data_IF_436157798546
#
_entry.id   IF_436157798546
#
_cell.length_a   1.000
_cell.length_b   1.000
_cell.length_c   1.000
_cell.angle_alpha   90.00
_cell.angle_beta   90.00
_cell.angle_gamma   90.00
#
_symmetry.space_group_name_H-M   'P 1'
#
loop_
_entity.id
_entity.type
_entity.pdbx_description
1 polymer ?
#
# COMPACT_ATOMS: atom_id res chain seq x y z
N UNK A 1 5.33 -22.35 28.37
CA UNK A 1 4.04 -22.02 27.79
C UNK A 1 4.15 -20.37 28.00
N UNK A 2 4.12 -19.19 26.73
CA UNK A 2 3.93 -18.38 27.14
C UNK A 2 2.60 -18.32 27.71
N UNK A 3 2.69 -16.85 28.96
CA UNK A 3 1.42 -16.78 29.61
C UNK A 3 0.41 -15.45 28.52
N UNK A 4 0.81 -15.83 26.84
CA UNK A 4 0.15 -14.82 25.94
C UNK A 4 -1.19 -14.84 26.21
N UNK A 5 -2.33 -13.97 26.57
CA UNK A 5 -3.58 -14.28 26.10
C UNK A 5 -4.30 -12.79 25.64
N UNK A 6 -4.45 -13.49 23.61
CA UNK A 6 -5.20 -12.09 23.11
C UNK A 6 -6.17 -11.80 23.17
N UNK A 7 -7.32 -12.21 24.14
CA UNK A 7 -8.05 -11.79 24.61
C UNK A 7 -8.48 -11.00 26.23
N UNK A 8 -7.41 -10.61 26.51
CA UNK A 8 -6.89 -9.92 27.57
C UNK A 8 -6.74 -8.39 26.94
N UNK A 9 -7.84 -7.66 26.57
CA UNK A 9 -7.46 -6.51 26.08
C UNK A 9 -6.61 -5.49 26.83
N UNK A 10 -7.25 -5.58 27.86
CA UNK A 10 -6.38 -4.42 29.23
C UNK A 10 -5.30 -4.80 28.97
N UNK A 11 -4.26 -5.26 28.78
CA UNK A 11 -2.61 -5.73 28.72
C UNK A 11 -2.41 -4.96 27.65
N UNK A 12 -2.75 -4.60 26.74
CA UNK A 12 -2.28 -4.18 25.62
C UNK A 12 -2.12 -2.75 25.25
N UNK A 13 -1.14 -2.71 24.72
CA UNK A 13 -0.62 -0.81 24.12
C UNK A 13 -0.32 -0.56 23.04
N UNK A 14 -0.21 0.64 22.39
CA UNK A 14 0.70 1.04 21.54
C UNK A 14 0.26 0.97 19.88
N UNK A 15 0.43 1.58 19.35
CA UNK A 15 0.49 1.46 17.63
C UNK A 15 2.03 0.63 16.92
N UNK A 16 1.49 -0.33 16.40
CA UNK A 16 2.65 -0.62 15.73
C UNK A 16 2.48 -0.90 14.20
N UNK A 17 3.77 -1.11 13.52
CA UNK A 17 3.97 -0.85 12.03
C UNK A 17 5.24 -2.01 11.70
N UNK A 18 4.65 -3.31 11.22
CA UNK A 18 5.84 -3.76 10.40
C UNK A 18 6.87 -3.28 9.35
N UNK A 19 7.98 -2.68 9.61
CA UNK A 19 8.67 -2.03 8.90
C UNK A 19 9.03 -2.87 7.93
N UNK A 20 8.69 -3.60 6.69
CA UNK A 20 9.67 -3.87 5.48
C UNK A 20 10.66 -3.47 4.83
N UNK A 21 11.82 -4.32 5.16
CA UNK A 21 12.95 -4.11 4.25
C UNK A 21 12.92 -4.97 3.57
N UNK A 22 13.86 -4.45 1.97
CA UNK A 22 14.57 -5.99 1.15
C UNK A 22 16.36 -5.20 1.27
N UNK A 23 17.15 -5.96 1.50
CA UNK A 23 18.65 -5.88 1.31
C UNK A 23 18.94 -4.16 1.85
N UNK A 24 18.56 -4.15 3.38
CA UNK A 24 18.78 -3.17 3.91
C UNK A 24 18.30 -1.98 4.17
N UNK A 25 17.08 -1.73 2.61
CA UNK A 25 16.43 -0.44 2.78
C UNK A 25 14.86 -0.44 3.08
N UNK A 26 14.39 0.01 3.83
CA UNK A 26 12.82 0.38 3.94
C UNK A 26 12.16 0.47 2.55
N UNK A 27 11.25 0.06 2.89
CA UNK A 27 9.71 0.23 1.73
C UNK A 27 9.13 1.31 1.94
N UNK A 28 8.56 1.96 0.93
CA UNK A 28 7.91 3.49 0.63
C UNK A 28 6.46 3.28 1.33
N UNK A 29 5.78 2.00 1.12
CA UNK A 29 4.79 1.39 2.33
C UNK A 29 5.28 1.65 3.91
N UNK A 30 6.11 1.45 4.37
CA UNK A 30 6.46 1.90 5.52
C UNK A 30 6.14 3.66 6.06
N UNK A 31 6.34 4.06 5.72
CA UNK A 31 6.60 5.81 5.87
C UNK A 31 4.65 6.02 5.83
N UNK A 32 4.17 5.47 4.48
CA UNK A 32 3.01 5.27 4.38
C UNK A 32 2.15 5.25 6.12
N UNK A 33 2.84 4.11 6.53
CA UNK A 33 1.85 3.44 7.60
C UNK A 33 2.45 3.42 8.96
N UNK A 34 3.96 4.32 9.14
CA UNK A 34 4.18 4.87 10.03
C UNK A 34 3.72 6.37 10.66
N UNK A 35 3.03 7.04 9.38
CA UNK A 35 2.34 8.30 8.99
C UNK A 35 0.96 8.25 9.36
N UNK A 36 0.64 7.10 8.76
CA UNK A 36 -0.96 6.96 9.38
C UNK A 36 -1.16 6.50 10.81
N UNK A 37 -0.18 5.50 11.30
CA UNK A 37 -0.39 5.00 12.68
C UNK A 37 0.07 6.13 13.58
N UNK A 38 0.65 7.01 13.27
CA UNK A 38 1.08 8.58 14.07
C UNK A 38 -0.21 9.45 14.29
N UNK A 39 -1.30 9.04 13.30
CA UNK A 39 -2.60 9.63 13.61
C UNK A 39 -3.28 8.66 14.48
N UNK A 40 -3.51 7.62 14.19
CA UNK A 40 -3.83 6.54 15.42
C UNK A 40 -3.36 6.36 16.60
N UNK A 41 -2.29 6.54 16.58
CA UNK A 41 -1.52 6.66 18.13
C UNK A 41 -1.80 8.06 18.59
N UNK A 42 -2.05 9.14 17.99
CA UNK A 42 -2.25 10.63 18.46
C UNK A 42 -4.00 10.27 18.99
N UNK A 43 -4.46 9.30 18.30
CA UNK A 43 -6.26 10.03 18.50
C UNK A 43 -6.52 8.75 20.07
N UNK A 44 -5.38 7.81 20.17
CA UNK A 44 -5.96 7.02 21.20
C UNK A 44 -4.90 7.43 22.29
N UNK A 45 -4.12 8.16 22.25
CA UNK A 45 -3.02 8.69 23.16
C UNK A 45 -1.84 8.04 23.74
N UNK A 46 -1.12 6.67 22.85
CA UNK A 46 -0.50 5.84 22.50
C UNK A 46 0.92 6.22 21.95
N UNK A 47 1.62 5.53 22.36
CA UNK A 47 3.37 5.21 21.57
C UNK A 47 2.86 5.11 19.89
N UNK A 48 3.67 5.17 19.10
CA UNK A 48 3.93 4.67 17.71
C UNK A 48 5.26 4.17 17.77
N UNK A 49 5.02 2.28 17.52
CA UNK A 49 6.03 1.87 17.21
C UNK A 49 6.33 1.36 16.01
N UNK A 50 7.65 1.71 15.56
CA UNK A 50 8.09 0.66 14.35
C UNK A 50 8.82 -0.64 14.75
N UNK A 51 8.50 -1.76 14.22
CA UNK A 51 9.02 -3.36 14.64
C UNK A 51 9.86 -3.71 13.26
N UNK A 52 11.05 -3.31 13.17
CA UNK A 52 11.93 -3.89 12.10
C UNK A 52 12.90 -4.86 12.47
N UNK A 53 12.71 -5.76 11.35
CA UNK A 53 13.30 -7.09 11.57
C UNK A 53 14.21 -6.54 10.40
N UNK A 54 15.90 -7.54 11.02
CA UNK A 54 16.74 -7.83 9.74
C UNK A 54 17.82 -8.50 9.95
N UNK A 55 19.07 -8.39 8.73
CA UNK A 55 20.15 -8.91 9.20
C UNK A 55 21.50 -7.90 9.83
N UNK A 56 22.90 -8.00 10.10
CA UNK A 56 23.23 -7.48 10.82
C UNK A 56 23.35 -6.18 10.20
N UNK A 57 23.69 -4.59 11.39
CA UNK A 57 23.39 -3.42 10.61
C UNK A 57 22.05 -2.97 10.23
N UNK A 58 20.74 -3.42 10.21
CA UNK A 58 19.56 -2.82 9.93
C UNK A 58 19.23 -1.83 10.78
N UNK A 59 19.80 -1.83 12.11
CA UNK A 59 19.53 -0.28 12.83
C UNK A 59 19.38 0.68 12.40
N UNK A 60 20.96 0.79 11.57
CA UNK A 60 21.21 2.21 10.51
C UNK A 60 19.35 2.39 10.13
N UNK A 61 18.30 2.19 9.80
CA UNK A 61 17.38 2.08 9.04
C UNK A 61 16.46 2.95 10.10
N UNK A 62 16.45 2.57 11.31
CA UNK A 62 15.95 2.70 11.89
C UNK A 62 14.91 4.16 12.57
N UNK A 63 16.03 5.45 12.49
CA UNK A 63 16.43 6.85 12.39
C UNK A 63 15.50 7.50 11.38
N UNK A 64 15.08 6.98 9.89
CA UNK A 64 14.13 7.14 9.20
C UNK A 64 12.72 7.39 9.64
N UNK A 65 12.34 6.04 9.83
CA UNK A 65 10.82 5.48 10.59
C UNK A 65 10.67 6.67 11.57
N UNK A 66 11.82 7.46 12.38
CA UNK A 66 11.20 8.40 13.51
C UNK A 66 10.92 9.87 12.45
N UNK A 67 11.94 10.16 11.47
CA UNK A 67 11.63 10.87 10.06
C UNK A 67 9.67 11.25 10.20
N UNK A 68 9.41 10.45 10.20
CA UNK A 68 8.09 10.05 9.61
C UNK A 68 7.38 9.84 10.96
N UNK A 69 7.66 10.02 12.31
CA UNK A 69 6.70 9.90 12.86
C UNK A 69 6.70 8.49 14.12
N UNK A 70 7.66 7.81 13.77
CA UNK A 70 7.59 6.83 14.89
C UNK A 70 8.38 7.41 16.32
N UNK A 71 7.93 6.57 17.85
CA UNK A 71 8.39 7.10 18.90
C UNK A 71 9.03 6.36 19.33
N UNK A 72 9.24 5.12 18.58
CA UNK A 72 10.09 4.10 18.97
C UNK A 72 10.33 2.77 17.69
N UNK A 73 11.45 2.34 17.49
CA UNK A 73 12.06 1.36 16.79
C UNK A 73 12.72 0.55 17.74
N UNK A 74 11.72 -0.63 17.56
CA UNK A 74 12.10 -2.07 17.97
C UNK A 74 12.70 -2.81 17.05
N UNK A 75 14.15 -2.84 17.28
CA UNK A 75 14.62 -3.90 16.07
C UNK A 75 15.22 -5.38 16.43
N UNK A 76 14.82 -5.98 16.18
CA UNK A 76 15.40 -7.29 15.20
C UNK A 76 16.56 -7.80 14.82
N UNK A 77 18.04 -7.81 15.37
CA UNK A 77 19.04 -8.37 14.90
C UNK A 77 19.33 -9.47 14.59
N UNK A 78 19.22 -10.58 13.38
CA UNK A 78 19.68 -12.09 12.75
C UNK A 78 20.28 -12.00 12.31
N UNK A 79 21.57 -12.68 11.91
CA UNK A 79 21.80 -13.55 10.41
C UNK A 79 21.24 -14.39 9.68
N UNK A 80 19.95 -14.98 10.26
CA UNK A 80 18.80 -15.72 9.93
C UNK A 80 17.37 -14.71 9.25
N UNK A 81 17.40 -13.84 9.72
CA UNK A 81 16.39 -12.65 9.44
C UNK A 81 16.79 -11.59 8.32
N UNK A 82 18.41 -11.79 7.98
CA UNK A 82 19.23 -11.40 6.59
C UNK A 82 18.53 -11.35 4.95
N UNK A 83 17.55 -12.70 5.29
CA UNK A 83 16.91 -13.06 3.95
C UNK A 83 15.12 -13.13 4.39
N UNK A 84 13.92 -12.64 3.74
CA UNK A 84 13.01 -12.91 4.20
C UNK A 84 12.44 -14.67 4.16
N UNK A 85 12.21 -14.89 5.14
CA UNK A 85 11.69 -16.22 5.12
C UNK A 85 10.22 -16.56 6.09
N UNK A 86 8.99 -17.04 5.93
CA UNK A 86 7.80 -16.66 6.71
C UNK A 86 8.03 -16.94 7.93
N UNK A 87 8.37 -18.50 8.16
CA UNK A 87 8.76 -18.90 9.25
C UNK A 87 9.31 -18.36 10.34
N UNK A 88 10.93 -18.25 9.81
CA UNK A 88 11.47 -16.88 11.10
C UNK A 88 11.30 -15.03 11.12
N UNK A 89 10.30 -14.97 10.28
CA UNK A 89 10.06 -13.83 10.67
C UNK A 89 8.39 -13.53 11.46
N UNK A 90 8.11 -14.95 11.46
CA UNK A 90 6.63 -14.97 11.63
C UNK A 90 6.89 -15.25 13.34
N UNK A 91 7.94 -16.01 13.40
CA UNK A 91 8.13 -16.34 14.74
C UNK A 91 8.70 -15.50 15.82
N UNK A 92 9.52 -14.46 15.21
CA UNK A 92 10.13 -13.27 15.70
C UNK A 92 9.29 -12.30 15.97
N UNK A 93 8.11 -11.67 15.33
CA UNK A 93 7.10 -10.92 15.54
C UNK A 93 6.14 -11.51 16.39
N UNK A 94 6.01 -12.80 16.41
CA UNK A 94 4.55 -13.56 17.24
C UNK A 94 5.50 -13.31 18.66
N UNK A 95 6.86 -13.89 18.82
CA UNK A 95 7.50 -13.72 20.00
C UNK A 95 7.67 -12.44 20.73
N UNK A 96 7.77 -10.98 19.75
CA UNK A 96 8.30 -9.61 20.51
C UNK A 96 7.08 -9.08 20.73
N UNK A 97 5.42 -9.84 20.07
CA UNK A 97 3.79 -9.10 19.96
C UNK A 97 3.87 -9.97 21.34
N UNK A 98 3.89 -11.30 21.94
CA UNK A 98 3.77 -12.44 23.13
C UNK A 98 4.43 -11.05 23.86
N UNK A 99 5.58 -10.11 23.80
CA UNK A 99 6.46 -9.34 25.39
C UNK A 99 5.63 -8.55 25.36
N UNK A 100 5.23 -7.88 24.49
CA UNK A 100 5.37 -6.36 24.45
C UNK A 100 3.64 -6.19 24.52
N UNK A 101 2.90 -6.57 23.55
CA UNK A 101 1.45 -6.50 23.58
C UNK A 101 1.03 -5.19 22.74
N UNK A 102 1.54 -5.06 21.43
CA UNK A 102 0.65 -3.85 20.85
C UNK A 102 -0.89 -3.95 20.56
N UNK A 103 -1.72 -2.77 20.91
CA UNK A 103 -2.91 -2.76 20.76
C UNK A 103 -3.36 -2.84 19.63
N UNK A 104 -2.22 -2.15 18.14
CA UNK A 104 -2.61 -2.46 16.74
C UNK A 104 -1.65 -2.90 15.99
N UNK A 105 -1.23 -3.45 15.24
CA UNK A 105 -0.17 -4.33 14.51
C UNK A 105 -0.81 -4.12 12.89
N UNK A 106 -0.41 -3.13 12.47
CA UNK A 106 -0.38 -2.50 10.63
C UNK A 106 1.11 -3.45 9.63
N UNK A 107 0.52 -3.78 8.49
CA UNK A 107 1.59 -4.24 7.87
C UNK A 107 1.09 -3.96 6.71
N UNK A 108 2.26 -3.84 5.51
CA UNK A 108 2.03 -3.29 4.13
C UNK A 108 1.46 -4.58 3.82
N UNK A 109 -0.01 -4.58 2.52
CA UNK A 109 -0.07 -5.96 1.80
C UNK A 109 0.81 -5.94 0.90
N UNK A 110 2.31 -5.48 0.50
CA UNK A 110 2.89 -5.98 -0.09
C UNK A 110 3.06 -8.16 -0.38
N UNK A 111 3.60 -8.48 -0.79
CA UNK A 111 3.79 -9.86 -1.37
C UNK A 111 4.01 -10.44 0.07
N UNK A 112 5.11 -9.54 0.83
CA UNK A 112 5.96 -10.84 2.09
C UNK A 112 4.48 -10.07 2.93
N UNK A 113 3.87 -9.01 3.29
CA UNK A 113 2.70 -8.81 4.13
C UNK A 113 1.89 -9.37 4.11
N UNK A 114 1.33 -9.65 3.09
CA UNK A 114 0.11 -10.91 2.52
C UNK A 114 0.40 -12.55 2.84
N UNK A 115 1.54 -12.73 2.82
CA UNK A 115 2.00 -14.06 3.25
C UNK A 115 2.48 -14.15 4.58
N UNK A 116 2.92 -12.92 5.18
CA UNK A 116 3.05 -12.73 7.11
C UNK A 116 2.28 -12.26 7.80
N UNK A 117 1.43 -11.55 7.61
CA UNK A 117 0.33 -10.84 8.21
C UNK A 117 -0.56 -12.43 8.72
N UNK A 118 -1.52 -12.79 7.93
CA UNK A 118 -2.33 -14.35 8.29
C UNK A 118 -1.58 -15.29 9.15
N UNK A 119 -0.11 -15.17 9.06
CA UNK A 119 0.62 -15.97 9.60
C UNK A 119 0.74 -15.99 11.11
N UNK A 120 0.81 -14.92 11.62
CA UNK A 120 1.49 -13.93 12.39
C UNK A 120 -0.01 -13.62 13.36
N UNK A 121 -1.41 -13.81 12.27
CA UNK A 121 -2.97 -13.68 13.22
C UNK A 121 -3.35 -15.21 13.78
N UNK A 122 -2.67 -15.61 12.84
CA UNK A 122 -3.16 -17.14 12.83
C UNK A 122 -2.50 -17.87 14.65
N UNK A 123 -1.16 -17.55 14.04
CA UNK A 123 -0.22 -17.82 15.80
C UNK A 123 -0.72 -17.26 16.97
N UNK A 124 -0.98 -16.09 16.92
CA UNK A 124 -1.21 -15.13 18.68
C UNK A 124 -2.66 -15.29 18.86
N UNK A 125 -3.60 -16.14 17.27
CA UNK A 125 -5.04 -16.43 18.12
C UNK A 125 -5.53 -14.66 17.96
N UNK A 126 -5.16 -14.34 16.56
CA UNK A 126 -6.25 -12.87 16.82
C UNK A 126 -7.16 -12.83 15.42
N UNK A 127 -8.05 -11.57 15.21
CA UNK A 127 -8.31 -11.26 13.48
C UNK A 127 -7.59 -10.62 13.03
N UNK A 128 -7.46 -10.37 11.63
CA UNK A 128 -6.79 -9.67 10.85
C UNK A 128 -7.80 -9.14 9.35
N UNK A 129 -7.87 -7.90 9.24
CA UNK A 129 -8.35 -8.18 8.25
C UNK A 129 -7.33 -7.15 7.02
N UNK A 130 -7.60 -8.09 5.78
CA UNK A 130 -6.87 -8.26 4.79
C UNK A 130 -6.95 -6.69 3.59
N UNK A 131 -5.81 -5.91 3.51
CA UNK A 131 -5.59 -5.20 1.86
C UNK A 131 -6.63 -3.73 2.19
N UNK A 132 -6.52 -3.20 3.69
CA UNK A 132 -7.81 -2.32 3.96
C UNK A 132 -7.00 -1.08 3.22
N UNK A 133 -7.98 -0.27 3.03
CA UNK A 133 -7.43 1.27 2.30
C UNK A 133 -7.81 2.36 2.66
N UNK A 134 -8.45 2.30 4.21
CA UNK A 134 -9.01 3.00 5.30
C UNK A 134 -8.98 2.70 6.37
N UNK A 135 -8.28 3.40 7.61
CA UNK A 135 -8.03 3.27 8.96
C UNK A 135 -9.08 4.00 9.83
N UNK A 136 -9.51 3.77 11.30
CA UNK A 136 -9.54 5.10 11.97
C UNK A 136 -9.79 4.24 13.55
N UNK A 137 -9.75 4.94 14.50
CA UNK A 137 -9.86 4.59 16.09
C UNK A 137 -11.25 5.77 16.25
N UNK A 138 -11.10 6.90 16.29
CA UNK A 138 -12.00 7.74 16.56
C UNK A 138 -13.35 7.84 15.39
N UNK A 139 -14.52 7.54 16.67
CA UNK A 139 -16.30 7.14 15.80
C UNK A 139 -15.97 8.99 14.78
N UNK A 140 -15.91 10.22 15.75
CA UNK A 140 -16.50 11.08 14.78
C UNK A 140 -15.38 10.95 13.38
N UNK A 141 -14.34 10.59 13.49
CA UNK A 141 -13.69 10.37 11.68
C UNK A 141 -13.99 9.57 11.16
N UNK A 142 -14.28 8.56 11.28
CA UNK A 142 -14.81 7.04 10.93
C UNK A 142 -16.18 7.73 10.24
N UNK A 143 -17.29 8.33 10.92
CA UNK A 143 -18.64 9.23 10.82
C UNK A 143 -18.54 9.71 9.43
N UNK A 144 -17.19 10.69 9.86
CA UNK A 144 -16.99 11.69 8.92
C UNK A 144 -16.69 11.63 7.11
N UNK A 145 -15.61 10.05 7.47
CA UNK A 145 -14.82 9.56 6.34
C UNK A 145 -16.48 8.48 5.86
N UNK A 146 -17.32 7.97 6.50
CA UNK A 146 -18.93 7.33 6.03
C UNK A 146 -19.66 8.77 5.47
N UNK A 147 -19.70 9.51 5.95
CA UNK A 147 -20.60 11.01 5.23
C UNK A 147 -20.05 11.15 3.47
N UNK A 148 -18.52 11.34 3.49
CA UNK A 148 -17.73 11.47 2.23
C UNK A 148 -17.84 10.30 0.95
N UNK A 149 -17.74 8.87 1.53
CA UNK A 149 -17.59 7.87 0.67
C UNK A 149 -18.24 7.32 0.86
N UNK A 150 -19.66 7.18 0.96
CA UNK A 150 -20.73 6.66 1.52
C UNK A 150 -22.37 7.21 1.03
N UNK A 151 -23.14 6.05 0.33
CA UNK A 151 -24.58 6.78 0.88
C UNK A 151 -25.20 6.44 1.83
N UNK A 152 -24.50 6.23 3.40
CA UNK A 152 -25.10 5.42 4.21
C UNK A 152 -25.67 6.78 4.90
N UNK A 153 -27.16 7.10 5.19
CA UNK A 153 -27.57 7.83 6.41
C UNK A 153 -26.63 7.86 7.89
N UNK A 154 -25.72 8.22 7.56
CA UNK A 154 -24.94 8.11 8.94
C UNK A 154 -25.53 8.83 10.19
N UNK A 155 -26.61 9.97 9.82
CA UNK A 155 -27.03 11.32 10.71
C UNK A 155 -28.33 10.05 11.89
N UNK A 156 -28.59 8.97 11.03
CA UNK A 156 -29.27 8.42 11.70
C UNK A 156 -29.37 7.02 12.50
N UNK A 157 -27.83 7.15 12.29
CA UNK A 157 -27.34 6.26 13.35
C UNK A 157 -26.90 6.10 14.61
N UNK A 158 -27.01 5.00 15.20
CA UNK A 158 -26.87 5.31 16.60
C UNK A 158 -25.15 5.41 16.45
N UNK A 159 -24.09 5.74 17.05
CA UNK A 159 -22.50 5.79 17.42
C UNK A 159 -22.36 5.77 18.84
N UNK A 160 -21.61 4.84 19.18
CA UNK A 160 -20.94 4.66 20.37
C UNK A 160 -19.83 5.23 20.44
N UNK A 161 -19.98 6.96 20.95
CA UNK A 161 -18.42 7.48 21.18
C UNK A 161 -17.76 7.58 21.72
N UNK A 162 -17.40 6.40 22.80
CA UNK A 162 -16.57 6.04 23.83
C UNK A 162 -15.70 4.98 22.73
N UNK A 163 -16.13 4.12 21.31
CA UNK A 163 -16.09 2.97 21.05
C UNK A 163 -14.48 3.72 20.22
N UNK A 164 -13.41 2.66 20.64
CA UNK A 164 -11.86 2.85 20.45
C UNK A 164 -11.42 1.79 19.55
N UNK A 165 -12.35 1.09 18.70
CA UNK A 165 -11.89 -0.13 18.20
C UNK A 165 -11.31 -0.05 16.83
N UNK A 166 -10.23 -0.17 16.06
CA UNK A 166 -9.45 -0.20 15.09
C UNK A 166 -10.70 -0.41 13.86
N UNK A 167 -11.45 0.34 13.46
CA UNK A 167 -12.12 0.22 11.81
C UNK A 167 -11.36 0.02 10.72
N UNK A 168 -11.47 -1.17 10.41
CA UNK A 168 -10.84 -1.40 9.27
C UNK A 168 -11.42 -1.19 7.80
N UNK A 169 -11.34 -0.58 6.65
CA UNK A 169 -12.10 -0.53 6.33
C UNK A 169 -11.26 -0.39 4.66
N UNK A 170 -12.05 -1.77 4.17
CA UNK A 170 -11.41 -2.53 2.74
C UNK A 170 -12.47 -2.76 1.85
N UNK A 171 -11.68 -2.70 0.43
CA UNK A 171 -12.97 -2.62 -0.58
C UNK A 171 -13.35 -4.47 -1.04
N UNK A 172 -14.57 -4.68 -1.18
CA UNK A 172 -15.35 -6.05 -1.25
C UNK A 172 -16.32 -5.79 -2.91
N UNK A 173 -15.91 -7.09 -3.01
CA UNK A 173 -17.52 -7.75 -4.59
C UNK A 173 -16.48 -6.54 -5.45
N UNK A 174 -15.38 -6.49 -5.81
CA UNK A 174 -15.09 -6.12 -7.02
C UNK A 174 -14.76 -4.08 -6.93
N UNK A 175 -14.62 -3.72 -5.39
CA UNK A 175 -14.60 -2.19 -5.03
C UNK A 175 -15.97 -1.29 -5.16
N UNK A 176 -17.46 -2.11 -5.16
CA UNK A 176 -18.16 -1.47 -5.70
C UNK A 176 -19.09 -1.39 -3.83
N UNK A 177 -18.31 -2.18 -3.08
CA UNK A 177 -18.89 -2.10 -1.51
C UNK A 177 -17.26 -2.07 -1.14
N UNK A 178 -17.78 -1.14 -0.10
CA UNK A 178 -16.85 -0.94 1.44
C UNK A 178 -17.14 -2.07 2.73
N UNK A 179 -16.16 -2.81 3.16
CA UNK A 179 -16.91 -3.45 4.55
C UNK A 179 -15.38 -2.90 5.79
N UNK A 180 -16.33 -2.11 6.42
CA UNK A 180 -15.39 -1.85 7.47
C UNK A 180 -15.71 -2.99 8.67
N UNK A 181 -14.12 -3.78 9.00
CA UNK A 181 -14.39 -4.91 9.96
C UNK A 181 -13.46 -3.96 11.49
N UNK A 182 -14.29 -4.60 12.53
CA UNK A 182 -13.62 -4.59 13.81
C UNK A 182 -13.63 -5.89 14.56
N UNK A 183 -12.46 -5.62 15.56
CA UNK A 183 -11.70 -7.07 16.05
C UNK A 183 -11.87 -6.93 17.15
N UNK A 184 -13.36 -6.59 18.01
CA UNK A 184 -13.68 -6.25 19.57
C UNK A 184 -12.95 -7.36 20.83
N UNK A 185 -12.54 -8.35 20.49
CA UNK A 185 -12.25 -9.31 21.51
C UNK A 185 -10.93 -10.18 21.62
N UNK A 186 -10.35 -9.63 20.68
CA UNK A 186 -8.93 -10.28 20.31
C UNK A 186 -8.11 -8.76 20.00
N UNK A 187 -6.48 -9.04 20.54
CA UNK A 187 -5.41 -7.90 20.12
C UNK A 187 -4.32 -8.95 19.83
N UNK A 188 -3.41 -8.39 19.06
CA UNK A 188 -3.32 -7.12 18.72
C UNK A 188 -4.72 -6.87 17.41
N UNK A 189 -5.19 -5.69 17.62
CA UNK A 189 -5.79 -5.46 16.13
C UNK A 189 -5.12 -5.68 15.07
N UNK A 190 -4.97 -6.52 14.22
CA UNK A 190 -4.03 -7.07 12.72
C UNK A 190 -4.75 -6.53 11.54
N UNK A 191 -3.70 -5.14 10.48
CA UNK A 191 -4.57 -5.32 9.33
C UNK A 191 -3.50 -5.45 8.23
N UNK A 192 -3.48 -6.03 7.05
CA UNK A 192 -2.56 -5.33 6.34
C UNK A 192 -3.54 -4.05 5.63
N UNK A 193 -2.34 -3.40 4.87
CA UNK A 193 -2.71 -2.12 4.14
C UNK A 193 -2.09 -1.63 2.82
N UNK A 194 -3.12 -1.36 1.93
CA UNK A 194 -2.76 -1.41 0.80
C UNK A 194 -1.58 -0.57 0.47
N UNK A 195 -0.31 -0.45 -0.31
CA UNK A 195 0.17 0.14 -0.81
C UNK A 195 -0.14 1.64 -1.27
N UNK A 196 0.18 2.63 -1.37
CA UNK A 196 0.08 3.73 -2.06
C UNK A 196 -1.12 4.36 -1.14
N UNK A 197 -1.69 3.86 -0.60
CA UNK A 197 -3.56 4.29 -0.19
C UNK A 197 -3.32 5.20 1.26
N UNK A 198 -2.22 5.22 1.80
CA UNK A 198 -2.04 6.21 2.90
C UNK A 198 -1.00 7.67 2.13
N UNK A 199 -1.40 8.48 3.34
CA UNK A 199 -0.45 10.03 3.02
C UNK A 199 0.26 9.63 3.60
N UNK A 200 1.62 9.95 2.85
CA UNK A 200 3.14 10.01 3.44
C UNK A 200 3.29 11.28 4.00
N UNK A 201 3.84 11.57 5.20
CA UNK A 201 3.72 12.76 5.98
C UNK A 201 5.15 13.32 5.61
N UNK A 202 5.57 14.64 5.70
CA UNK A 202 6.71 15.17 5.07
C UNK A 202 8.09 14.77 5.98
N UNK A 203 8.69 14.41 6.10
CA UNK A 203 10.30 13.92 6.47
C UNK A 203 10.39 15.24 7.23
N UNK A 204 10.68 14.53 8.83
CA UNK A 204 11.19 15.83 9.88
C UNK A 204 12.60 15.09 10.75
N UNK A 205 13.67 15.80 10.22
CA UNK A 205 14.98 15.52 10.78
C UNK A 205 14.90 15.41 12.46
N UNK A 206 14.09 16.58 12.91
CA UNK A 206 14.49 16.39 14.60
C UNK A 206 13.82 15.64 15.33
N UNK A 207 12.73 14.81 14.50
CA UNK A 207 11.92 13.52 14.99
C UNK A 207 13.17 12.44 14.71
N UNK A 208 13.55 12.14 13.41
CA UNK A 208 14.41 11.09 12.75
C UNK A 208 15.88 10.83 14.14
N UNK A 209 16.20 12.09 14.96
CA UNK A 209 17.06 12.51 16.00
C UNK A 209 16.50 12.07 16.79
N UNK A 210 15.45 11.87 17.33
CA UNK A 210 14.99 11.61 18.85
C UNK A 210 13.99 10.41 18.85
N UNK A 211 13.97 9.70 17.60
CA UNK A 211 13.36 8.07 17.86
C UNK A 211 14.23 7.40 19.14
N UNK A 212 13.73 6.50 20.02
CA UNK A 212 13.54 5.86 20.60
C UNK A 212 14.25 4.30 20.28
N UNK A 213 15.51 3.82 20.15
CA UNK A 213 15.63 2.75 19.13
C UNK A 213 15.97 1.51 20.34
N UNK A 214 15.13 0.72 20.36
CA UNK A 214 15.29 -0.73 21.29
C UNK A 214 15.59 -1.52 20.75
N UNK A 215 16.71 -2.52 20.92
CA UNK A 215 17.24 -3.54 20.57
C UNK A 215 16.60 -4.98 21.33
N UNK A 216 16.02 -5.50 20.94
CA UNK A 216 15.19 -6.66 20.88
C UNK A 216 15.69 -7.77 20.75
N UNK A 217 16.06 -9.11 21.75
CA UNK A 217 16.69 -10.24 21.62
C UNK A 217 16.04 -10.93 21.05
N UNK A 218 16.58 -11.90 20.01
CA UNK A 218 15.84 -13.09 19.09
C UNK A 218 16.54 -13.84 19.37
N UNK A 219 15.52 -15.07 19.40
CA UNK A 219 15.62 -16.81 20.07
C UNK A 219 15.53 -17.40 18.44
N UNK A 220 15.54 -17.00 17.74
CA UNK A 220 15.64 -17.53 16.42
C UNK A 220 16.53 -18.41 16.18
N UNK A 221 16.31 -19.61 15.85
CA UNK A 221 17.33 -20.58 15.58
C UNK A 221 17.32 -21.02 13.99
N UNK A 222 18.25 -21.82 13.06
CA UNK A 222 17.95 -22.09 12.23
C UNK A 222 16.56 -24.14 11.86
N UNK A 223 16.41 -24.23 13.34
CA UNK A 223 15.40 -25.12 13.32
C UNK A 223 14.26 -25.14 13.32
N UNK A 224 14.04 -23.37 13.56
CA UNK A 224 12.64 -23.15 13.49
C UNK A 224 12.51 -22.40 12.05
N UNK A 225 13.31 -22.64 11.37
CA UNK A 225 12.97 -22.14 9.85
C UNK A 225 12.84 -23.56 8.57
N UNK A 226 11.89 -23.32 8.08
CA UNK A 226 11.63 -24.64 7.31
C UNK A 226 11.38 -24.89 5.77
N UNK A 227 12.27 -23.33 5.15
CA UNK A 227 12.06 -23.37 4.19
C UNK A 227 13.95 -22.72 3.74
N UNK A 228 14.37 -22.79 2.36
CA UNK A 228 15.68 -22.59 2.40
C UNK A 228 15.48 -21.64 0.74
N UNK A 229 15.74 -20.25 1.08
CA UNK A 229 15.89 -19.45 -0.07
C UNK A 229 16.98 -19.64 -0.89
N UNK A 230 17.09 -20.51 -2.01
CA UNK A 230 18.11 -21.11 -3.06
C UNK A 230 18.63 -19.99 -3.47
N UNK A 231 17.91 -18.92 -4.03
CA UNK A 231 18.76 -17.99 -5.31
C UNK A 231 17.40 -16.66 -4.74
N UNK A 232 18.30 -15.77 -5.14
CA UNK A 232 16.99 -14.45 -5.26
C UNK A 232 17.77 -14.18 -6.43
N UNK A 233 16.70 -13.96 -7.39
CA UNK A 233 17.11 -13.28 -8.84
C UNK A 233 16.54 -12.11 -8.74
N UNK A 234 17.60 -11.37 -9.03
CA UNK A 234 17.24 -9.55 -9.50
C UNK A 234 16.39 -9.48 -10.71
N UNK A 235 15.85 -8.55 -10.59
CA UNK A 235 15.50 -8.15 -11.96
C UNK A 235 15.88 -7.71 -12.66
N UNK A 236 16.66 -8.40 -13.99
CA UNK A 236 17.83 -7.72 -14.97
C UNK A 236 17.22 -6.25 -15.67
N UNK A 237 16.03 -5.96 -15.40
CA UNK A 237 15.69 -4.23 -15.82
C UNK A 237 14.76 -3.65 -14.19
N UNK A 238 15.07 -2.21 -14.59
CA UNK A 238 15.26 -1.80 -12.85
C UNK A 238 12.97 -1.82 -13.52
N UNK A 239 12.66 -2.35 -12.27
CA UNK A 239 10.86 -2.18 -12.30
C UNK A 239 10.46 -1.08 -12.62
N UNK A 240 9.56 -1.05 -12.96
CA UNK A 240 8.38 0.40 -13.30
C UNK A 240 7.78 0.47 -11.97
N UNK A 241 8.50 1.70 -11.42
CA UNK A 241 7.49 2.23 -10.22
C UNK A 241 6.49 3.28 -10.67
N UNK A 242 5.28 2.40 -10.92
CA UNK A 242 3.69 3.26 -10.90
C UNK A 242 3.23 3.58 -9.53
N UNK A 243 4.02 3.13 -8.31
CA UNK A 243 3.32 3.64 -7.20
C UNK A 243 3.70 5.47 -7.04
N UNK A 244 4.99 5.23 -7.25
CA UNK A 244 5.80 6.61 -6.67
C UNK A 244 5.78 7.45 -8.06
N UNK A 245 4.93 7.41 -9.25
CA UNK A 245 5.04 8.34 -10.41
C UNK A 245 4.20 8.87 -10.47
N UNK A 246 4.34 10.53 -10.41
CA UNK A 246 3.29 11.62 -10.79
C UNK A 246 2.67 11.87 -11.76
N UNK A 247 3.29 10.64 -12.97
CA UNK A 247 2.13 10.64 -14.20
C UNK A 247 2.09 9.55 -14.72
N UNK A 248 1.46 9.09 -15.19
CA UNK A 248 1.19 7.69 -15.64
C UNK A 248 0.39 7.49 -17.16
N UNK A 249 1.20 7.08 -17.86
CA UNK A 249 0.20 6.80 -19.28
C UNK A 249 0.07 5.25 -19.32
N UNK A 250 -1.32 4.89 -19.68
CA UNK A 250 -1.54 3.05 -19.22
C UNK A 250 -1.99 3.15 -20.61
N UNK A 251 -1.74 1.89 -21.11
CA UNK A 251 -2.38 1.04 -22.77
C UNK A 251 -3.71 0.21 -22.28
N UNK A 252 -4.56 0.12 -22.73
CA UNK A 252 -5.36 -0.66 -23.00
C UNK A 252 -5.12 -1.85 -24.12
N UNK A 253 -6.50 -2.72 -24.36
CA UNK A 253 -6.57 -3.55 -25.76
C UNK A 253 -6.84 -2.66 -27.03
N UNK A 254 -7.18 -1.28 -26.89
CA UNK A 254 -7.35 -0.55 -27.74
C UNK A 254 -5.84 -0.73 -29.20
N UNK A 255 -5.04 -0.92 -28.13
CA UNK A 255 -3.43 -0.87 -29.47
C UNK A 255 -3.33 -2.14 -29.89
N UNK A 256 -4.09 -3.17 -29.93
CA UNK A 256 -4.22 -4.38 -30.61
C UNK A 256 -4.19 -4.57 -32.27
N UNK A 257 -4.34 -3.77 -32.85
CA UNK A 257 -3.83 -3.30 -34.27
C UNK A 257 -2.44 -3.12 -34.20
N UNK A 258 -1.80 -2.22 -33.49
CA UNK A 258 -0.68 -2.38 -33.72
C UNK A 258 0.29 -2.20 -31.98
N UNK A 259 0.44 -3.36 -31.16
CA UNK A 259 0.99 -3.03 -29.92
C UNK A 259 2.08 -2.49 -30.07
N UNK A 260 3.19 -2.75 -30.71
CA UNK A 260 4.82 -2.33 -30.73
C UNK A 260 4.34 -0.69 -30.75
N UNK A 261 3.90 -0.57 -31.87
CA UNK A 261 3.61 0.80 -31.92
C UNK A 261 2.43 1.62 -31.04
N UNK A 262 1.48 1.13 -30.40
CA UNK A 262 0.96 1.39 -29.29
C UNK A 262 1.80 1.56 -28.24
N UNK A 263 2.40 0.61 -27.68
CA UNK A 263 3.27 0.66 -26.85
C UNK A 263 4.17 2.51 -26.85
N UNK A 264 5.20 2.39 -28.06
CA UNK A 264 6.04 3.01 -28.29
C UNK A 264 5.41 4.55 -28.48
N UNK A 265 4.36 4.83 -28.59
CA UNK A 265 3.15 5.94 -28.34
C UNK A 265 3.22 6.25 -27.37
N UNK A 266 3.07 5.33 -26.48
CA UNK A 266 2.68 5.39 -24.39
C UNK A 266 3.99 5.89 -23.98
N UNK A 267 5.48 5.81 -24.15
CA UNK A 267 6.71 5.60 -23.43
C UNK A 267 6.83 6.88 -23.81
N UNK A 268 6.89 7.58 -25.28
CA UNK A 268 6.98 8.49 -25.68
C UNK A 268 6.46 10.02 -25.15
N UNK A 269 4.97 9.55 -24.93
CA UNK A 269 3.87 10.13 -24.07
C UNK A 269 4.60 10.34 -22.64
N UNK A 270 5.05 9.30 -22.03
CA UNK A 270 5.18 9.22 -20.53
C UNK A 270 6.77 9.92 -20.66
N UNK A 271 7.52 9.66 -21.54
CA UNK A 271 8.80 10.07 -21.68
C UNK A 271 8.77 12.19 -21.08
N UNK A 272 7.60 12.76 -22.36
CA UNK A 272 7.27 14.28 -22.58
C UNK A 272 6.66 14.45 -21.06
N UNK A 273 6.14 13.65 -20.68
CA UNK A 273 5.51 14.26 -19.16
C UNK A 273 6.70 13.91 -17.90
N UNK A 274 7.56 12.94 -18.39
CA UNK A 274 8.35 12.49 -16.79
C UNK A 274 7.79 11.48 -16.20
N UNK A 275 6.96 10.64 -17.10
CA UNK A 275 6.56 9.73 -16.00
C UNK A 275 6.85 8.25 -16.78
N UNK A 276 5.64 7.35 -16.24
CA UNK A 276 6.06 6.05 -17.25
C UNK A 276 4.74 5.44 -17.44
N UNK A 277 5.24 3.95 -18.07
CA UNK A 277 3.92 3.25 -19.12
C UNK A 277 3.24 2.89 -17.81
N UNK A 278 2.25 2.34 -17.93
CA UNK A 278 1.09 1.37 -17.16
C UNK A 278 0.35 0.49 -18.27
N UNK A 279 -0.53 -0.47 -17.80
CA UNK A 279 -1.20 -1.13 -18.71
C UNK A 279 -2.68 -1.70 -17.86
N UNK A 280 -3.51 -2.29 -18.53
CA UNK A 280 -4.28 -2.95 -18.11
C UNK A 280 -3.99 -4.29 -17.86
N UNK A 281 -4.83 -4.85 -17.48
CA UNK A 281 -4.81 -6.64 -17.29
C UNK A 281 -4.69 -7.34 -18.59
N UNK A 282 -5.54 -7.05 -19.38
CA UNK A 282 -5.73 -7.34 -20.74
C UNK A 282 -4.62 -7.45 -20.93
N UNK A 283 -3.62 -6.36 -21.15
CA UNK A 283 -2.08 -6.20 -21.88
C UNK A 283 -1.20 -7.20 -21.37
N UNK A 284 -1.46 -7.32 -20.07
CA UNK A 284 -0.34 -8.27 -19.53
C UNK A 284 -0.58 -9.68 -19.73
N UNK A 285 -2.37 -10.23 -19.70
CA UNK A 285 -2.71 -11.75 -19.93
C UNK A 285 -2.15 -11.85 -21.01
N UNK A 286 -2.45 -10.84 -22.36
CA UNK A 286 -1.69 -11.14 -23.55
C UNK A 286 -0.48 -11.10 -23.88
N UNK A 287 0.58 -10.73 -22.66
CA UNK A 287 1.90 -10.39 -22.81
C UNK A 287 2.56 -9.35 -23.31
N UNK A 288 1.77 -8.43 -23.45
CA UNK A 288 2.67 -7.26 -24.42
C UNK A 288 3.21 -5.97 -23.61
N UNK A 289 3.02 -6.38 -21.96
CA UNK A 289 3.47 -5.64 -20.68
C UNK A 289 3.73 -6.91 -19.80
N UNK A 290 4.40 -6.51 -19.01
CA UNK A 290 5.43 -7.29 -17.82
C UNK A 290 4.14 -7.36 -17.14
N UNK A 291 4.23 -7.98 -15.56
CA UNK A 291 2.93 -8.01 -14.81
C UNK A 291 3.22 -6.32 -13.50
N UNK A 292 4.62 -5.92 -13.47
CA UNK A 292 4.98 -4.52 -12.76
C UNK A 292 4.13 -3.43 -13.35
N UNK A 293 3.87 -3.43 -14.90
CA UNK A 293 3.31 -2.42 -15.27
C UNK A 293 1.66 -2.58 -15.38
N UNK A 294 1.50 -3.41 -14.60
CA UNK A 294 -0.49 -3.77 -14.44
C UNK A 294 -1.09 -2.89 -13.29
N UNK A 295 -1.86 -1.72 -14.19
CA UNK A 295 -2.97 -1.27 -12.91
C UNK A 295 -4.11 -1.71 -13.08
N UNK A 296 -4.84 -1.44 -11.94
CA UNK A 296 -6.30 -1.80 -11.42
C UNK A 296 -6.16 -2.90 -9.96
N UNK A 297 -7.54 -3.46 -9.47
CA UNK A 297 -7.67 -4.39 -8.58
C UNK A 297 -6.48 -5.53 -8.01
N UNK A 298 -6.25 -6.73 -9.25
CA UNK A 298 -5.31 -7.22 -9.14
C UNK A 298 -3.63 -6.88 -9.57
N UNK A 299 -3.31 -5.49 -9.75
CA UNK A 299 -2.09 -4.76 -10.27
C UNK A 299 -1.89 -3.96 -9.08
N UNK A 300 -1.38 -2.65 -9.23
CA UNK A 300 -1.20 -1.85 -8.30
C UNK A 300 -1.82 -0.30 -8.49
N UNK A 301 -2.80 -0.55 -6.88
CA UNK A 301 -3.43 0.86 -7.23
C UNK A 301 -2.19 1.83 -7.30
N UNK A 302 -2.77 3.30 -7.84
CA UNK A 302 -1.79 4.40 -8.13
C UNK A 302 -2.80 5.68 -7.93
N UNK A 303 -2.13 6.76 -7.69
CA UNK A 303 -2.87 8.13 -7.51
C UNK A 303 -1.66 9.50 -7.99
N UNK A 304 -1.59 9.55 -9.45
CA UNK A 304 -0.16 10.07 -9.90
C UNK A 304 -1.24 11.52 -10.17
N UNK A 305 -0.64 12.42 -10.29
CA UNK A 305 -1.43 13.64 -10.27
C UNK A 305 -2.01 13.95 -11.88
N UNK A 306 -1.33 12.77 -12.95
CA UNK A 306 -1.91 12.65 -13.86
C UNK A 306 -2.25 11.24 -14.66
N UNK A 307 -3.37 10.67 -14.83
CA UNK A 307 -3.58 9.32 -15.53
C UNK A 307 -4.24 9.92 -16.96
N UNK A 308 -3.40 8.97 -18.14
CA UNK A 308 -3.74 8.99 -19.16
C UNK A 308 -3.89 7.67 -19.95
N UNK A 309 -5.54 7.31 -20.17
CA UNK A 309 -5.61 6.21 -20.46
C UNK A 309 -6.02 6.01 -21.93
N UNK A 310 -5.00 5.08 -22.43
CA UNK A 310 -4.92 5.19 -23.82
C UNK A 310 -5.88 3.64 -24.52
N UNK A 311 -6.77 3.56 -25.21
CA UNK A 311 -7.62 2.18 -25.41
C UNK A 311 -8.28 1.34 -24.57
N UNK A 312 -8.29 1.83 -23.30
CA UNK A 312 -8.70 1.40 -21.89
C UNK A 312 -10.39 1.89 -21.85
N UNK A 313 -10.66 0.55 -21.64
CA UNK A 313 -12.38 0.62 -21.83
C UNK A 313 -12.96 1.09 -20.87
N UNK A 314 -12.18 0.88 -19.31
CA UNK A 314 -12.73 1.23 -17.99
C UNK A 314 -13.34 -0.21 -17.27
N UNK A 315 -12.83 -1.22 -17.22
CA UNK A 315 -13.71 -2.46 -16.44
C UNK A 315 -13.43 -1.89 -14.74
N UNK A 316 -14.66 -2.81 -14.39
CA UNK A 316 -14.41 -1.91 -12.80
C UNK A 316 -13.37 -1.97 -11.70
N UNK A 317 -12.57 -3.15 -12.30
CA UNK A 317 -11.46 -3.53 -11.69
C UNK A 317 -10.39 -2.83 -12.13
N UNK A 318 -10.32 -1.97 -13.44
CA UNK A 318 -9.18 -1.14 -13.50
C UNK A 318 -9.17 0.03 -13.19
N UNK A 319 -10.64 0.69 -13.27
CA UNK A 319 -10.97 1.69 -12.02
C UNK A 319 -10.61 1.97 -10.86
N UNK A 320 -11.01 1.02 -10.10
CA UNK A 320 -10.75 0.51 -8.73
C UNK A 320 -9.08 1.00 -8.81
N UNK A 321 -8.23 0.65 -9.42
CA UNK A 321 -6.65 1.26 -9.16
C UNK A 321 -6.30 2.47 -9.78
N UNK A 322 -7.05 3.53 -10.21
CA UNK A 322 -6.58 4.76 -10.67
C UNK A 322 -7.82 5.77 -10.61
N UNK A 323 -9.15 5.49 -10.07
CA UNK A 323 -10.10 6.47 -10.18
C UNK A 323 -9.71 8.04 -9.42
N UNK A 324 -8.63 7.91 -8.15
CA UNK A 324 -8.31 8.58 -7.38
C UNK A 324 -7.23 9.20 -7.91
N UNK A 325 -6.91 9.09 -8.93
CA UNK A 325 -6.11 9.99 -10.20
C UNK A 325 -6.22 11.56 -9.31
N UNK A 326 -5.38 12.34 -9.37
CA UNK A 326 -5.44 14.15 -9.39
C UNK A 326 -6.17 14.52 -11.00
N UNK A 327 -5.82 13.56 -11.84
CA UNK A 327 -6.21 14.43 -13.26
C UNK A 327 -6.57 13.16 -14.09
N UNK A 328 -7.80 12.13 -14.85
CA UNK A 328 -7.65 11.53 -15.69
C UNK A 328 -7.81 12.01 -16.93
N UNK A 329 -7.13 11.89 -18.11
CA UNK A 329 -7.37 11.62 -19.03
C UNK A 329 -7.84 10.31 -20.01
N UNK A 330 -8.89 10.05 -20.96
CA UNK A 330 -9.07 9.08 -21.28
C UNK A 330 -9.09 9.08 -23.08
N UNK A 331 -8.73 8.21 -23.93
CA UNK A 331 -8.48 8.46 -25.17
C UNK A 331 -9.01 7.42 -25.70
N UNK A 332 -10.02 7.05 -26.15
CA UNK A 332 -11.25 5.90 -26.29
C UNK A 332 -11.75 5.80 -28.02
N UNK A 333 -12.04 5.13 -28.83
CA UNK A 333 -13.10 5.32 -29.79
C UNK A 333 -14.03 4.76 -29.38
N UNK A 334 -14.54 4.32 -28.57
CA UNK A 334 -16.25 4.16 -28.62
C UNK A 334 -16.31 4.91 -27.44
N UNK A 335 -17.11 6.10 -27.63
CA UNK A 335 -18.22 7.33 -26.62
C UNK A 335 -18.98 6.87 -25.63
N UNK A 336 -19.28 5.39 -26.03
CA UNK A 336 -19.63 4.81 -24.55
C UNK A 336 -19.22 4.07 -23.56
N UNK A 337 -17.57 4.01 -23.29
CA UNK A 337 -16.82 3.50 -23.06
C UNK A 337 -16.77 3.74 -21.30
N UNK A 338 -17.09 3.00 -20.77
CA UNK A 338 -16.93 3.48 -19.13
C UNK A 338 -15.87 4.42 -18.82
N UNK A 339 -14.64 4.32 -19.14
CA UNK A 339 -13.48 5.04 -18.78
C UNK A 339 -13.69 6.84 -18.75
N UNK A 340 -14.97 6.94 -19.72
CA UNK A 340 -15.17 8.51 -19.65
C UNK A 340 -16.34 8.27 -18.53
N UNK A 341 -17.08 7.87 -17.76
CA UNK A 341 -17.34 8.02 -16.56
C UNK A 341 -16.61 8.83 -15.01
N UNK A 342 -15.46 8.30 -15.12
CA UNK A 342 -14.66 8.96 -14.28
C UNK A 342 -13.18 9.68 -14.85
N UNK A 343 -13.23 10.16 -16.15
CA UNK A 343 -12.76 10.86 -17.18
C UNK A 343 -13.04 12.51 -16.91
N UNK A 344 -11.80 13.07 -16.41
CA UNK A 344 -12.22 15.00 -16.44
C UNK A 344 -11.73 14.80 -17.95
N UNK A 345 -11.18 14.56 -18.86
CA UNK A 345 -10.89 15.01 -20.18
C UNK A 345 -11.16 13.45 -21.29
N UNK A 346 -12.36 13.84 -21.60
CA UNK A 346 -12.54 12.44 -22.53
C UNK A 346 -12.29 12.96 -24.19
N UNK A 347 -11.47 12.09 -24.90
CA UNK A 347 -11.21 12.10 -26.30
C UNK A 347 -11.73 10.73 -26.98
N UNK A 348 -12.96 11.08 -27.49
CA UNK A 348 -13.59 10.31 -28.40
C UNK A 348 -12.64 10.30 -30.00
N UNK A 349 -11.65 9.19 -29.80
CA UNK A 349 -11.20 8.83 -31.56
C UNK A 349 -9.90 7.94 -31.33
N UNK A 350 -9.44 7.74 -32.28
CA UNK A 350 -7.95 6.77 -32.90
C UNK A 350 -6.73 7.67 -31.76
N UNK A 351 -6.83 6.61 -30.89
CA UNK A 351 -5.15 6.83 -29.84
C UNK A 351 -4.15 6.83 -31.00
N UNK A 352 -3.87 6.07 -32.39
CA UNK A 352 -2.70 6.40 -33.10
C UNK A 352 -2.75 7.59 -33.59
N UNK A 353 -4.07 8.57 -33.44
CA UNK A 353 -4.16 10.06 -33.89
C UNK A 353 -3.75 10.63 -33.16
N UNK A 354 -4.64 10.54 -32.34
CA UNK A 354 -4.86 11.57 -31.10
C UNK A 354 -3.35 11.45 -30.05
N UNK A 355 -2.43 10.43 -29.87
CA UNK A 355 -1.35 10.35 -29.13
C UNK A 355 -0.41 11.31 -29.43
N UNK A 356 0.01 11.11 -30.85
CA UNK A 356 1.16 12.03 -31.56
C UNK A 356 0.76 13.37 -31.41
N UNK A 357 -1.03 13.75 -31.60
CA UNK A 357 -1.20 15.30 -31.41
C UNK A 357 -0.92 15.58 -29.98
N UNK A 358 -1.19 15.16 -29.24
CA UNK A 358 -1.01 15.48 -27.61
C UNK A 358 0.74 15.31 -26.86
N UNK A 359 1.25 15.08 -27.61
CA UNK A 359 2.90 14.94 -27.42
C UNK A 359 3.67 16.23 -28.17
N UNK A 360 2.71 16.36 -29.64
CA UNK A 360 3.39 17.63 -30.11
C UNK A 360 2.79 19.01 -29.13
N UNK A 361 1.76 18.92 -28.42
CA UNK A 361 0.94 19.72 -27.79
C UNK A 361 1.82 20.16 -26.98
N UNK A 362 1.99 19.22 -26.14
CA UNK A 362 2.68 19.21 -24.55
C UNK A 362 4.31 19.39 -24.90
N UNK A 363 4.46 19.01 -25.65
CA UNK A 363 6.38 19.70 -26.63
C UNK A 363 6.62 21.15 -26.74
N UNK A 364 5.08 21.57 -27.03
CA UNK A 364 4.90 23.29 -27.73
C UNK A 364 4.47 24.26 -26.30
N UNK A 365 3.77 23.45 -25.53
CA UNK A 365 3.31 24.22 -23.89
C UNK A 365 4.94 24.13 -23.48
N UNK A 366 5.47 23.04 -23.42
CA UNK A 366 6.57 23.23 -22.28
C UNK A 366 7.81 24.07 -22.94
N UNK A 367 8.03 24.35 -24.21
CA UNK A 367 8.91 25.29 -25.23
C UNK A 367 8.48 26.60 -25.18
N UNK A 368 6.82 26.78 -24.10
CA UNK A 368 6.56 28.31 -23.92
C UNK A 368 7.05 28.39 -22.93
N UNK A 369 7.18 27.86 -21.75
CA UNK A 369 7.25 28.22 -20.51
C UNK A 369 9.33 28.33 -19.96
#
# INVERSE_FOLDING_TARGET
MSNFNSADIAAFKDVWVFCEQREGKLMPTDFELISKGRDLANELGVNLCGLLLGGEGIESAAKELGGYGADKVIVCESPLLATYTTDGYAKVICDVIEDLKPEAFLIGATNIGRDLGPRCAARLHTGLCADCTHLDVDVPNYVQFLRESSTLDVDSMKWDMEDRNLKMTRPAFGGHLMATIICPRFRPCMATVRPGVMKKNAFDEAKANAVEIVKHNVTLTAEDIHTDVTEVVKAAKKLVDLIGADYIVSVGRGISKDVEGGIKLAEELAEVLGGVVGGSRATIDSGWLSADHQVGQTGKTVHPKVYVALGISGAIQHKAGMQDSECIIAVNKNDTAPIFEIADYGICGDLFKVTPMLIEAIKAAKAAK
#
